data_IF_421228618982
#
_entry.id   IF_421228618982
#
_cell.length_a   1.000
_cell.length_b   1.000
_cell.length_c   1.000
_cell.angle_alpha   90.00
_cell.angle_beta   90.00
_cell.angle_gamma   90.00
#
_symmetry.space_group_name_H-M   'P 1'
#
loop_
_entity.id
_entity.type
_entity.pdbx_description
1 polymer ?
#
# COMPACT_ATOMS: atom_id res chain seq x y z
N UNK A 1 -4.29 -10.15 13.72
CA UNK A 1 -3.83 -8.64 13.35
C UNK A 1 -5.50 -8.30 12.32
N UNK A 2 -6.42 -7.46 12.11
CA UNK A 2 -6.69 -7.13 11.40
C UNK A 2 -6.40 -5.87 10.68
N UNK A 3 -5.68 -5.71 9.27
CA UNK A 3 -5.16 -5.02 8.91
C UNK A 3 -6.34 -3.84 8.08
N UNK A 4 -7.13 -4.46 7.54
CA UNK A 4 -7.96 -2.92 6.62
C UNK A 4 -7.53 -3.25 5.34
N UNK A 5 -8.49 -2.41 4.58
CA UNK A 5 -8.10 -2.27 2.74
C UNK A 5 -8.12 -0.30 2.78
N UNK A 6 -7.20 -0.12 1.69
CA UNK A 6 -7.13 1.63 1.41
C UNK A 6 -8.45 1.11 0.30
N UNK A 7 -8.89 2.22 0.58
CA UNK A 7 -10.32 2.41 -0.54
C UNK A 7 -9.36 2.72 -2.13
N UNK A 8 -9.70 2.64 -2.99
CA UNK A 8 -9.49 2.40 -4.49
C UNK A 8 -10.65 4.15 -4.82
N UNK A 9 -9.58 4.59 -5.71
CA UNK A 9 -10.45 5.66 -6.56
C UNK A 9 -10.87 5.32 -7.80
N UNK A 10 -10.63 3.99 -8.12
CA UNK A 10 -11.10 3.30 -9.36
C UNK A 10 -10.76 1.62 -9.03
N UNK A 11 -11.41 0.84 -9.90
CA UNK A 11 -11.17 -0.44 -9.98
C UNK A 11 -10.56 -0.50 -11.45
N UNK A 12 -9.47 -0.89 -12.09
CA UNK A 12 -9.26 -1.27 -13.25
C UNK A 12 -8.77 -2.76 -13.64
N UNK A 13 -7.98 -2.95 -13.09
CA UNK A 13 -7.27 -4.41 -13.28
C UNK A 13 -6.71 -4.89 -11.49
N UNK A 14 -7.11 -6.08 -11.27
CA UNK A 14 -6.67 -6.91 -9.65
C UNK A 14 -5.45 -7.59 -9.93
N UNK A 15 -5.19 -7.92 -10.82
CA UNK A 15 -3.85 -8.71 -11.16
C UNK A 15 -2.37 -7.92 -10.46
N UNK A 16 -1.82 -8.62 -10.01
CA UNK A 16 -0.51 -8.25 -9.32
C UNK A 16 -0.98 -7.61 -7.82
N UNK A 17 -2.14 -7.42 -7.74
CA UNK A 17 -2.54 -7.01 -6.40
C UNK A 17 -1.99 -7.45 -5.31
N UNK A 18 -1.71 -8.69 -5.09
CA UNK A 18 -0.85 -9.38 -4.07
C UNK A 18 0.48 -9.33 -4.18
N UNK A 19 0.94 -9.58 -5.11
CA UNK A 19 2.75 -9.20 -5.04
C UNK A 19 2.74 -7.63 -4.70
N UNK A 20 2.51 -6.72 -4.97
CA UNK A 20 2.20 -5.25 -4.52
C UNK A 20 1.78 -5.00 -2.96
N UNK A 21 0.98 -6.38 -2.65
CA UNK A 21 0.81 -6.00 -1.01
C UNK A 21 2.04 -6.87 -0.53
N UNK A 22 2.63 -7.82 -0.73
CA UNK A 22 3.50 -8.33 -0.11
C UNK A 22 4.85 -7.92 -0.21
N UNK A 23 5.13 -6.90 -1.81
CA UNK A 23 6.16 -5.93 -1.55
C UNK A 23 6.12 -5.05 -1.00
N UNK A 24 4.89 -4.21 -0.30
CA UNK A 24 4.33 -3.38 0.46
C UNK A 24 4.99 -3.75 2.04
N UNK A 25 4.45 -4.82 2.63
CA UNK A 25 4.56 -5.30 3.60
C UNK A 25 6.61 -5.50 3.90
N UNK A 26 7.02 -6.51 2.91
CA UNK A 26 7.94 -6.68 3.20
C UNK A 26 9.05 -5.02 3.09
N UNK A 27 8.82 -4.55 2.76
CA UNK A 27 9.42 -3.14 2.83
C UNK A 27 9.24 -2.19 4.14
N UNK A 28 7.89 -2.21 4.64
CA UNK A 28 8.05 -1.90 6.33
C UNK A 28 8.34 -3.06 7.32
N UNK A 29 8.00 -4.25 7.01
CA UNK A 29 8.72 -5.43 8.12
C UNK A 29 10.28 -5.08 8.01
N UNK A 30 11.30 -5.07 6.35
CA UNK A 30 12.78 -5.23 6.44
C UNK A 30 12.81 -3.31 7.47
N UNK A 31 12.10 -2.65 7.57
CA UNK A 31 12.01 -1.25 7.96
C UNK A 31 11.72 -1.25 9.60
N UNK A 32 11.93 -2.40 9.94
CA UNK A 32 11.74 -3.11 11.62
C UNK A 32 10.27 -2.24 11.77
N UNK A 33 8.86 -2.10 11.05
CA UNK A 33 8.13 -1.37 11.28
C UNK A 33 7.05 -2.68 12.34
N UNK A 34 6.37 -2.11 12.98
CA UNK A 34 5.23 -3.03 13.44
C UNK A 34 4.56 -3.65 12.15
N UNK A 35 3.87 -4.79 12.36
CA UNK A 35 3.13 -6.14 12.16
C UNK A 35 2.22 -5.16 11.52
N UNK A 36 1.53 -4.57 12.23
CA UNK A 36 0.17 -3.55 11.90
C UNK A 36 0.53 -2.71 10.67
N UNK A 37 1.45 -1.76 11.15
CA UNK A 37 2.08 -1.23 10.43
C UNK A 37 2.55 -1.74 8.62
N UNK A 38 3.21 -2.99 8.76
CA UNK A 38 3.93 -3.34 7.66
C UNK A 38 2.56 -3.84 6.80
N UNK A 39 1.87 -4.22 7.22
CA UNK A 39 0.57 -4.86 6.58
C UNK A 39 -0.46 -3.41 6.04
N UNK A 40 -0.68 -2.15 6.75
CA UNK A 40 -0.87 -0.88 6.36
C UNK A 40 -0.23 -0.59 4.80
N UNK A 41 1.07 -0.49 4.78
CA UNK A 41 1.89 -0.53 3.69
C UNK A 41 1.73 -1.33 2.75
N UNK A 42 1.95 -2.69 2.78
CA UNK A 42 1.45 -3.50 2.04
C UNK A 42 -0.35 -3.17 1.33
N UNK A 43 -1.06 -2.95 2.19
CA UNK A 43 -2.41 -2.83 1.58
C UNK A 43 -2.90 -1.11 1.02
N UNK A 44 -1.93 -0.34 1.16
CA UNK A 44 -1.69 0.80 0.72
C UNK A 44 -1.13 0.72 -0.77
N UNK A 45 -0.23 0.10 -1.08
CA UNK A 45 0.70 -0.46 -2.24
C UNK A 45 -0.33 -1.40 -2.93
N UNK A 46 -1.08 -2.17 -2.74
CA UNK A 46 -2.34 -2.80 -3.63
C UNK A 46 -3.32 -2.14 -4.41
N UNK A 47 -3.34 -0.92 -3.90
CA UNK A 47 -4.39 -0.22 -4.46
C UNK A 47 -3.88 0.54 -5.45
N UNK A 48 -2.46 0.70 -5.66
CA UNK A 48 -1.75 1.17 -6.45
C UNK A 48 -1.91 0.57 -7.76
N UNK A 49 -1.48 -1.10 -7.43
CA UNK A 49 -1.79 -2.08 -8.69
C UNK A 49 -2.96 -1.81 -9.60
N UNK A 50 -4.00 -2.34 -8.55
CA UNK A 50 -5.29 -2.03 -8.92
C UNK A 50 -6.05 -1.19 -9.83
N UNK A 51 -5.87 0.26 -9.69
CA UNK A 51 -6.16 1.30 -10.11
C UNK A 51 -5.28 1.23 -11.70
N UNK A 52 -4.03 0.28 -11.98
CA UNK A 52 -3.79 0.71 -13.53
C UNK A 52 -3.83 -0.31 -13.94
N UNK A 53 -4.09 -0.82 -15.32
CA UNK A 53 -4.12 -1.97 -16.22
C UNK A 53 -2.27 -2.45 -16.31
N UNK A 54 -2.41 -3.83 -15.53
CA UNK A 54 -1.59 -4.83 -15.51
C UNK A 54 -0.57 -4.65 -14.60
N UNK A 55 0.16 -5.28 -13.95
CA UNK A 55 1.08 -5.52 -12.64
C UNK A 55 2.01 -4.86 -12.18
N UNK A 56 3.21 -3.85 -13.19
CA UNK A 56 3.70 -3.09 -12.72
C UNK A 56 3.76 -1.65 -13.19
N UNK A 57 2.51 -1.34 -13.70
CA UNK A 57 2.47 0.46 -14.51
C UNK A 57 1.96 1.35 -13.62
N UNK A 58 1.80 0.74 -12.38
CA UNK A 58 1.48 1.63 -11.07
C UNK A 58 2.52 2.59 -10.52
N UNK A 59 2.96 3.78 -10.29
CA UNK A 59 3.25 4.29 -9.52
C UNK A 59 2.66 5.23 -8.75
N UNK A 60 3.47 6.09 -7.83
CA UNK A 60 3.84 7.05 -6.45
C UNK A 60 5.31 7.75 -6.15
N UNK A 61 4.68 8.86 -5.71
CA UNK A 61 5.91 9.73 -4.88
C UNK A 61 5.35 8.92 -3.16
N UNK A 62 6.59 9.47 -2.80
CA UNK A 62 6.50 9.86 -1.38
C UNK A 62 5.49 10.00 -0.93
N UNK A 63 5.19 11.19 -0.62
CA UNK A 63 4.07 12.68 -0.25
C UNK A 63 2.65 11.98 -0.81
N UNK A 64 2.82 11.46 -1.92
CA UNK A 64 1.26 10.72 -2.20
C UNK A 64 0.63 9.62 -1.54
N UNK A 65 2.10 8.49 -1.35
CA UNK A 65 1.78 7.21 -0.57
C UNK A 65 1.34 7.85 0.65
N UNK A 66 2.32 8.80 1.91
CA UNK A 66 2.05 8.81 2.78
C UNK A 66 0.70 9.72 3.29
N UNK A 67 -0.03 10.37 1.98
CA UNK A 67 -0.99 11.15 2.30
C UNK A 67 -2.43 10.07 2.22
N UNK A 68 -1.98 9.06 1.26
CA UNK A 68 -3.34 8.31 0.97
C UNK A 68 -3.16 7.00 2.46
N UNK A 69 -2.04 6.44 2.88
CA UNK A 69 -2.08 6.01 4.08
C UNK A 69 -2.94 6.58 5.06
N UNK A 70 -1.92 8.32 5.64
CA UNK A 70 -2.65 8.83 5.82
C UNK A 70 -4.43 8.97 6.06
N UNK A 71 -4.51 8.62 4.89
CA UNK A 71 -6.30 9.21 4.92
C UNK A 71 -6.94 7.87 5.27
N UNK A 72 -6.68 6.64 4.95
CA UNK A 72 -7.15 5.27 5.63
C UNK A 72 -6.76 4.96 6.83
N UNK A 73 -5.70 4.93 7.32
CA UNK A 73 -5.43 4.53 8.58
C UNK A 73 -5.42 5.80 9.86
N UNK A 74 -5.60 6.58 9.32
CA UNK A 74 -5.64 8.17 10.35
C UNK A 74 -4.20 8.20 11.34
N UNK A 75 -3.45 6.99 10.87
CA UNK A 75 -1.70 7.49 11.32
C UNK A 75 -1.00 8.17 10.17
N UNK A 76 0.13 8.73 10.62
CA UNK A 76 1.28 9.11 10.37
C UNK A 76 2.32 8.49 9.88
N UNK A 77 2.79 8.42 8.63
CA UNK A 77 3.73 7.07 8.17
C UNK A 77 5.18 7.73 7.92
N UNK A 78 6.11 7.63 8.79
CA UNK A 78 7.48 7.81 8.65
C UNK A 78 8.29 6.63 7.86
N UNK A 79 8.66 7.04 6.70
CA UNK A 79 8.97 6.67 5.54
C UNK A 79 10.57 6.49 5.74
N UNK A 80 11.37 5.41 5.48
CA UNK A 80 12.54 5.48 5.49
C UNK A 80 13.28 6.78 4.93
#
# INVERSE_FOLDING_TARGET
ITVGIAKPKKIVDPTGAGDAYIAGFMSGYLAKKPLQTAGQIGATTAIYAIENYGTQKHSFTKLNFKKRYKKTFGQSLKML
#
